data_IF_927225964843
#
_entry.id   IF_927225964843
#
_cell.length_a   1.000
_cell.length_b   1.000
_cell.length_c   1.000
_cell.angle_alpha   90.00
_cell.angle_beta   90.00
_cell.angle_gamma   90.00
#
_symmetry.space_group_name_H-M   'P 1'
#
loop_
_entity.id
_entity.type
_entity.pdbx_description
1 polymer ?
#
# COMPACT_ATOMS: atom_id res chain seq x y z
N UNK A 1 -31.15 4.75 17.84
CA UNK A 1 -30.92 3.59 17.56
C UNK A 1 -29.41 2.89 18.00
N UNK A 2 -29.71 1.77 18.35
CA UNK A 2 -28.72 0.96 18.81
C UNK A 2 -27.26 1.06 18.02
N UNK A 3 -25.90 0.88 18.69
CA UNK A 3 -24.89 0.77 18.22
C UNK A 3 -24.36 -0.33 16.94
N UNK A 4 -25.24 -1.79 17.88
CA UNK A 4 -25.37 -2.97 16.79
C UNK A 4 -26.04 -2.49 15.77
N UNK A 5 -27.14 -1.98 15.34
CA UNK A 5 -27.63 -1.97 14.31
C UNK A 5 -27.25 -0.80 13.06
N UNK A 6 -26.21 -0.02 13.89
CA UNK A 6 -25.68 0.60 12.46
C UNK A 6 -24.21 0.00 12.37
N UNK A 7 -23.59 -1.01 13.00
CA UNK A 7 -22.10 -1.76 12.48
C UNK A 7 -22.70 -3.11 11.51
N UNK A 8 -24.46 -3.10 12.15
CA UNK A 8 -24.78 -4.15 10.83
C UNK A 8 -25.55 -3.74 9.68
N UNK A 9 -25.89 -2.76 9.28
CA UNK A 9 -26.03 -1.93 8.17
C UNK A 9 -24.97 -1.45 7.49
N UNK A 10 -24.04 -0.95 7.97
CA UNK A 10 -22.43 -0.81 7.37
C UNK A 10 -22.06 -2.09 6.66
N UNK A 11 -21.98 -3.24 7.57
CA UNK A 11 -21.54 -4.40 7.28
C UNK A 11 -22.53 -4.65 6.19
N UNK A 12 -23.56 -4.73 5.84
CA UNK A 12 -24.55 -5.51 5.18
C UNK A 12 -24.04 -4.34 3.15
N UNK A 13 -23.35 -3.01 3.91
CA UNK A 13 -23.15 -2.58 2.76
C UNK A 13 -21.70 -2.75 1.96
N UNK A 14 -21.20 -3.66 2.12
CA UNK A 14 -19.63 -4.10 1.96
C UNK A 14 -19.99 -5.19 1.14
N UNK A 15 -19.60 -4.80 -0.30
CA UNK A 15 -19.50 -5.45 -1.08
C UNK A 15 -18.68 -6.87 -0.96
N UNK A 16 -19.26 -8.08 -1.28
CA UNK A 16 -18.65 -9.29 -1.38
C UNK A 16 -17.65 -9.93 -1.93
N UNK A 17 -16.00 -10.51 -1.31
CA UNK A 17 -15.96 -11.13 -0.40
C UNK A 17 -15.58 -9.92 0.67
N UNK A 18 -16.68 -9.93 2.17
CA UNK A 18 -16.52 -8.63 2.82
C UNK A 18 -15.41 -9.36 3.30
N UNK A 19 -14.91 -9.93 3.95
CA UNK A 19 -13.88 -10.44 4.89
C UNK A 19 -12.46 -9.79 4.27
N UNK A 20 -11.70 -10.09 2.84
CA UNK A 20 -11.28 -9.66 2.92
C UNK A 20 -11.59 -8.32 2.13
N UNK A 21 -12.03 -7.61 2.21
CA UNK A 21 -12.15 -6.37 1.88
C UNK A 21 -11.96 -5.65 3.28
N UNK A 22 -12.50 -5.95 4.01
CA UNK A 22 -12.07 -5.15 5.98
C UNK A 22 -10.76 -5.33 6.15
N UNK A 23 -9.96 -6.58 5.98
CA UNK A 23 -8.69 -6.37 5.48
C UNK A 23 -7.43 -5.66 4.80
N UNK A 24 -8.04 -5.63 3.76
CA UNK A 24 -7.41 -4.92 2.49
C UNK A 24 -8.07 -3.25 3.09
N UNK A 25 -9.06 -2.48 3.97
CA UNK A 25 -9.28 -1.66 4.46
C UNK A 25 -7.92 -1.20 5.93
N UNK A 26 -7.90 -2.35 6.18
CA UNK A 26 -6.69 -1.78 7.23
C UNK A 26 -5.32 -2.04 7.00
N UNK A 27 -4.70 -2.73 6.07
CA UNK A 27 -3.52 -2.64 5.72
C UNK A 27 -3.41 -1.09 4.35
N UNK A 28 -4.37 -1.02 3.90
CA UNK A 28 -4.51 0.71 3.67
C UNK A 28 -4.58 1.66 4.81
N UNK A 29 -4.93 1.52 5.71
CA UNK A 29 -4.45 2.91 6.67
C UNK A 29 -3.09 2.70 7.84
N UNK A 30 -2.77 1.16 7.69
CA UNK A 30 -1.74 0.67 7.84
C UNK A 30 -0.25 1.84 7.02
N UNK A 31 -0.73 1.92 5.70
CA UNK A 31 0.11 2.17 4.59
C UNK A 31 0.04 3.75 4.66
N UNK A 32 -1.47 4.44 5.28
CA UNK A 32 -1.49 5.81 5.66
C UNK A 32 -0.65 5.99 6.78
N UNK A 33 -0.31 5.14 7.50
CA UNK A 33 0.41 5.69 9.25
C UNK A 33 2.44 5.32 8.39
N UNK A 34 2.34 4.27 7.96
CA UNK A 34 3.57 4.69 7.15
C UNK A 34 4.43 5.53 6.48
N UNK A 35 3.17 6.06 5.61
CA UNK A 35 3.90 7.56 4.54
C UNK A 35 3.58 8.67 5.56
N UNK A 36 2.79 8.88 6.86
CA UNK A 36 2.86 9.54 7.58
C UNK A 36 3.39 9.54 8.65
N UNK A 37 4.90 8.94 9.06
CA UNK A 37 5.86 8.42 9.89
C UNK A 37 6.74 9.28 9.17
N UNK A 38 6.79 8.78 7.76
CA UNK A 38 7.92 8.96 6.57
C UNK A 38 8.10 9.99 6.16
N UNK A 39 6.65 11.02 6.19
CA UNK A 39 6.85 12.82 6.30
C UNK A 39 7.15 13.34 7.41
N UNK A 40 7.11 12.79 8.64
CA UNK A 40 7.18 13.90 9.87
C UNK A 40 8.52 13.26 10.17
N UNK A 41 9.38 11.88 10.26
CA UNK A 41 10.08 11.49 10.52
C UNK A 41 11.05 10.72 9.35
N UNK A 42 11.44 11.24 8.50
CA UNK A 42 12.26 10.13 7.12
C UNK A 42 13.47 9.67 7.71
N UNK A 43 13.49 8.30 7.22
CA UNK A 43 14.36 7.55 7.30
C UNK A 43 15.51 8.23 6.79
N UNK A 44 17.21 8.37 7.34
CA UNK A 44 17.85 8.21 7.24
C UNK A 44 18.81 8.05 5.70
N UNK A 45 18.85 6.37 5.85
CA UNK A 45 18.97 5.92 5.05
C UNK A 45 18.80 5.87 3.80
N UNK A 46 17.67 6.15 4.02
CA UNK A 46 16.36 6.83 2.52
C UNK A 46 16.48 8.26 2.24
N UNK A 47 16.42 9.02 3.22
CA UNK A 47 16.75 10.41 2.67
C UNK A 47 17.73 10.90 2.16
N UNK A 48 19.18 10.37 2.52
CA UNK A 48 20.18 10.91 2.17
C UNK A 48 20.99 10.92 0.79
N UNK A 49 20.82 9.33 0.51
CA UNK A 49 20.31 8.97 -1.14
C UNK A 49 19.33 9.84 -1.77
N UNK A 50 18.18 9.82 -1.63
CA UNK A 50 17.11 10.64 -2.62
C UNK A 50 17.41 12.18 -2.77
N UNK A 51 17.50 12.48 -1.39
CA UNK A 51 17.19 14.23 -0.88
C UNK A 51 16.03 14.36 -0.33
N UNK A 52 15.45 15.60 0.30
CA UNK A 52 14.22 15.83 0.87
C UNK A 52 13.19 15.70 0.05
N UNK A 53 13.35 16.42 -1.15
CA UNK A 53 11.95 16.38 -2.33
C UNK A 53 11.74 15.07 -2.18
N UNK A 54 12.47 14.56 -3.03
CA UNK A 54 12.10 12.90 -3.13
C UNK A 54 11.50 12.24 -2.21
N UNK A 55 12.29 12.36 -1.26
CA UNK A 55 11.53 11.30 0.19
C UNK A 55 10.05 12.05 0.29
N UNK A 56 10.11 12.92 0.34
CA UNK A 56 8.24 13.67 0.56
C UNK A 56 7.66 13.18 -0.26
N UNK A 57 7.46 13.31 -1.48
CA UNK A 57 7.23 12.60 -2.78
C UNK A 57 7.03 11.16 -3.02
N UNK A 58 8.25 10.48 -1.96
CA UNK A 58 7.99 8.77 -1.51
C UNK A 58 6.64 8.60 -0.76
N UNK A 59 7.08 9.70 0.31
CA UNK A 59 5.82 9.78 1.41
C UNK A 59 4.69 9.87 0.91
N UNK A 60 4.68 10.90 0.04
CA UNK A 60 2.88 11.04 -0.59
C UNK A 60 2.67 10.04 -1.53
N UNK A 61 3.21 9.15 -1.92
CA UNK A 61 3.00 7.93 -3.00
C UNK A 61 2.15 7.11 -1.97
N UNK A 62 2.24 6.93 -0.58
CA UNK A 62 1.85 5.66 0.30
C UNK A 62 0.58 6.25 1.21
N UNK A 63 0.69 8.04 1.25
CA UNK A 63 -0.24 8.59 1.75
C UNK A 63 -1.79 8.63 0.75
N UNK A 64 -1.28 9.05 -0.51
CA UNK A 64 -2.42 9.24 -1.29
C UNK A 64 -2.75 7.72 -1.88
N UNK A 65 -1.99 6.67 -2.15
CA UNK A 65 -2.48 5.18 -2.28
C UNK A 65 -3.77 4.97 -1.18
N UNK A 66 -2.81 4.57 0.22
CA UNK A 66 -3.45 4.49 1.24
C UNK A 66 -5.05 5.33 1.12
N UNK A 67 -5.20 6.41 1.10
CA UNK A 67 -6.38 7.00 1.13
C UNK A 67 -7.17 6.94 0.21
N UNK A 68 -7.03 6.78 -0.83
CA UNK A 68 -7.92 6.12 -2.01
C UNK A 68 -8.33 4.95 -1.97
N UNK A 69 -7.15 3.82 -1.77
CA UNK A 69 -7.55 2.44 -1.19
C UNK A 69 -8.25 2.30 -0.04
N UNK A 70 -8.27 3.11 0.81
CA UNK A 70 -9.15 2.96 1.97
C UNK A 70 -10.35 3.02 1.63
N UNK A 71 -10.71 4.44 0.87
CA UNK A 71 -11.78 4.69 0.57
C UNK A 71 -12.85 3.86 -0.57
N UNK A 72 -11.64 3.38 -1.41
CA UNK A 72 -12.41 2.49 -2.75
C UNK A 72 -12.50 1.26 -2.65
N UNK A 73 -11.97 0.53 -1.69
CA UNK A 73 -11.82 -0.69 -0.88
C UNK A 73 -13.22 -1.35 -0.79
N UNK A 74 -13.89 -0.46 -0.17
CA UNK A 74 -15.21 -1.23 0.97
C UNK A 74 -16.35 -0.85 -0.28
N UNK A 75 -16.34 -0.23 -1.24
CA UNK A 75 -17.95 -0.16 -1.96
C UNK A 75 -17.03 -0.67 -3.43
N UNK A 76 -16.04 -1.06 -3.46
CA UNK A 76 -15.18 -1.67 -4.84
C UNK A 76 -15.50 -1.02 -5.91
N UNK A 77 -14.50 0.29 -5.83
CA UNK A 77 -14.59 0.85 -6.70
C UNK A 77 -12.86 0.75 -7.75
N UNK A 78 -13.31 -0.67 -8.32
CA UNK A 78 -11.76 -1.03 -8.32
C UNK A 78 -10.80 -0.52 -9.83
N UNK A 79 -11.43 0.04 -10.44
CA UNK A 79 -10.53 0.49 -11.45
C UNK A 79 -9.56 2.19 -10.40
N UNK A 80 -10.30 2.65 -9.91
CA UNK A 80 -9.72 4.04 -9.12
C UNK A 80 -8.85 3.26 -7.92
N UNK A 81 -9.42 2.18 -7.24
CA UNK A 81 -8.44 1.56 -6.38
C UNK A 81 -7.17 0.85 -6.97
N UNK A 82 -6.83 0.21 -8.31
CA UNK A 82 -6.00 -0.01 -9.17
C UNK A 82 -5.34 1.12 -9.55
N UNK A 83 -5.66 2.34 -9.98
CA UNK A 83 -4.80 2.80 -10.54
C UNK A 83 -4.38 4.32 -9.64
N UNK A 84 -5.49 4.38 -8.79
CA UNK A 84 -5.03 5.50 -7.86
C UNK A 84 -4.73 5.00 -6.54
N UNK A 85 -5.09 3.93 -5.98
CA UNK A 85 -4.55 3.46 -4.97
C UNK A 85 -3.10 2.36 -4.73
N UNK A 86 -3.66 1.31 -6.05
CA UNK A 86 -2.09 0.32 -5.66
C UNK A 86 -1.31 0.61 -6.57
N UNK A 87 -1.04 1.48 -7.86
CA UNK A 87 -0.63 1.79 -8.38
C UNK A 87 0.84 3.01 -7.75
N UNK A 88 0.46 3.80 -6.50
CA UNK A 88 1.43 4.32 -6.26
C UNK A 88 2.01 4.08 -5.12
N UNK A 89 1.57 3.16 -4.43
CA UNK A 89 1.95 2.44 -3.13
C UNK A 89 2.79 1.50 -3.83
N UNK A 90 2.58 0.76 -5.29
CA UNK A 90 3.48 -0.52 -5.52
C UNK A 90 4.85 0.72 -6.16
N UNK A 91 4.82 2.10 -6.76
CA UNK A 91 5.79 2.63 -6.86
C UNK A 91 6.49 3.03 -5.98
N UNK A 92 6.20 3.44 -4.60
CA UNK A 92 6.46 4.04 -3.50
C UNK A 92 7.32 2.78 -3.00
N UNK A 93 7.12 1.36 -2.80
CA UNK A 93 7.54 -0.07 -2.49
C UNK A 93 8.83 -0.22 -3.47
N UNK A 94 9.04 0.35 -5.04
CA UNK A 94 9.86 -0.07 -5.87
C UNK A 94 10.67 0.86 -5.91
N UNK A 95 10.54 2.52 -5.61
CA UNK A 95 11.47 2.90 -4.77
C UNK A 95 12.10 2.65 -3.83
N UNK A 96 11.08 2.27 -2.78
CA UNK A 96 11.73 1.69 -1.49
C UNK A 96 13.00 0.27 -1.83
N UNK A 97 12.69 -0.60 -2.35
CA UNK A 97 13.42 -1.47 -2.66
C UNK A 97 14.80 -0.79 -3.64
N UNK A 98 15.00 -0.41 -4.54
CA UNK A 98 16.17 -0.04 -5.73
C UNK A 98 16.67 1.08 -4.52
N UNK A 99 16.66 1.70 -3.84
CA UNK A 99 17.40 2.21 -2.66
C UNK A 99 18.00 1.37 -1.80
N UNK A 100 17.12 0.24 -1.42
CA UNK A 100 18.09 -0.52 -0.88
C UNK A 100 18.67 -1.48 -1.75
N UNK A 101 18.59 -1.69 -2.96
CA UNK A 101 19.11 -3.05 -3.40
C UNK A 101 20.40 -1.88 -4.14
N UNK A 102 20.23 -0.65 -4.53
CA UNK A 102 21.94 0.21 -5.00
C UNK A 102 22.42 0.30 -3.54
N UNK A 103 21.91 0.56 -2.21
CA UNK A 103 22.72 0.44 -1.06
C UNK A 103 23.35 -0.96 -0.64
N UNK A 104 22.31 -2.02 -1.36
CA UNK A 104 23.15 -3.17 -0.88
C UNK A 104 24.57 -3.31 -1.86
N UNK A 105 24.44 -3.47 -3.13
CA UNK A 105 25.23 -3.19 -3.69
C UNK A 105 26.91 -2.10 -4.04
N UNK A 106 26.95 -1.28 -2.87
CA UNK A 106 27.46 0.17 -2.58
C UNK A 106 27.80 -0.55 -1.78
N UNK A 107 28.00 -1.58 -0.67
CA UNK A 107 28.35 -1.99 0.58
C UNK A 107 28.42 -3.02 0.76
N UNK A 108 28.79 -4.03 -0.36
CA UNK A 108 28.86 -5.41 -0.07
C UNK A 108 30.63 -5.58 0.45
N UNK A 109 31.60 -4.69 0.38
CA UNK A 109 32.87 -4.94 0.75
C UNK A 109 33.09 -4.38 2.26
N UNK A 110 32.03 -3.82 2.43
CA UNK A 110 32.26 -2.98 4.07
C UNK A 110 31.26 -3.79 5.01
N UNK A 111 30.44 -4.95 4.69
CA UNK A 111 29.79 -5.89 5.74
C UNK A 111 28.53 -5.31 5.60
N UNK A 112 27.97 -4.35 5.32
CA UNK A 112 26.93 -3.78 5.70
C UNK A 112 25.63 -4.59 4.72
N UNK A 113 24.83 -5.61 5.22
CA UNK A 113 23.87 -6.28 4.48
C UNK A 113 22.55 -5.51 4.81
N UNK A 114 21.69 -5.69 3.68
CA UNK A 114 20.27 -4.89 3.42
C UNK A 114 19.24 -5.63 2.90
N UNK A 115 19.80 -7.14 2.79
CA UNK A 115 19.28 -8.32 2.07
C UNK A 115 17.91 -8.72 2.93
N UNK A 116 17.89 -8.52 4.41
CA UNK A 116 16.71 -8.92 5.34
C UNK A 116 15.82 -7.35 4.64
N UNK A 117 16.13 -5.86 4.96
CA UNK A 117 15.23 -5.26 4.57
C UNK A 117 14.63 -5.12 2.71
N UNK A 118 15.32 -5.49 1.95
CA UNK A 118 15.26 -5.99 0.65
C UNK A 118 13.85 -6.92 0.41
N UNK A 119 13.83 -8.23 1.70
CA UNK A 119 13.28 -9.35 1.90
C UNK A 119 11.96 -8.73 2.35
N UNK A 120 11.97 -8.23 3.25
CA UNK A 120 10.81 -7.32 3.98
C UNK A 120 10.30 -6.58 3.38
N UNK A 121 10.65 -5.62 2.17
CA UNK A 121 10.34 -5.05 1.14
C UNK A 121 8.75 -5.34 -0.11
N UNK A 122 9.75 -6.74 -0.24
CA UNK A 122 9.09 -7.37 -1.10
C UNK A 122 8.12 -8.45 -0.52
N UNK A 123 7.90 -8.44 0.56
CA UNK A 123 7.03 -9.13 1.19
C UNK A 123 5.94 -8.19 2.01
N UNK A 124 6.04 -6.71 2.08
CA UNK A 124 5.26 -5.88 2.35
C UNK A 124 4.68 -5.64 1.08
N UNK A 125 4.94 -5.73 -0.25
CA UNK A 125 4.81 -5.54 -1.35
C UNK A 125 3.02 -6.65 -1.88
N UNK A 126 3.76 -8.43 -1.12
CA UNK A 126 2.88 -9.02 -1.39
C UNK A 126 1.26 -8.45 -1.10
N UNK A 127 0.47 -8.26 -0.41
CA UNK A 127 -0.84 -7.57 0.12
C UNK A 127 -1.26 -6.80 -0.76
N UNK A 128 -0.53 -6.26 -1.72
CA UNK A 128 -1.13 -5.49 -2.88
C UNK A 128 -0.35 -5.36 -4.36
N UNK A 129 -0.21 -6.55 -4.31
CA UNK A 129 0.04 -7.50 -5.78
C UNK A 129 -1.07 -8.42 -6.04
N UNK A 130 -1.01 -9.33 -4.96
CA UNK A 130 -2.07 -9.87 -4.55
C UNK A 130 -3.81 -9.55 -4.55
N UNK A 131 -3.74 -8.16 -4.01
CA UNK A 131 -4.78 -7.61 -4.36
C UNK A 131 -5.38 -6.76 -5.76
N UNK A 132 -4.03 -6.46 -6.30
CA UNK A 132 -4.57 -6.39 -8.27
C UNK A 132 -4.23 -7.27 -8.62
N UNK A 133 -4.19 -8.74 -8.45
CA UNK A 133 -4.92 -9.91 -9.12
C UNK A 133 -6.23 -9.99 -8.96
N UNK A 134 -6.27 -9.80 -7.34
CA UNK A 134 -7.72 -10.24 -7.00
C UNK A 134 -8.85 -9.10 -7.77
N UNK A 135 -8.34 -7.80 -7.88
CA UNK A 135 -9.29 -6.65 -9.07
C UNK A 135 -9.46 -6.93 -10.14
N UNK A 136 -8.01 -7.59 -10.59
CA UNK A 136 -7.93 -8.09 -12.57
C UNK A 136 -9.26 -8.77 -12.72
N UNK A 137 -9.42 -9.71 -12.08
CA UNK A 137 -10.26 -11.14 -12.62
C UNK A 137 -11.84 -10.49 -12.51
N UNK A 138 -12.00 -9.38 -11.59
CA UNK A 138 -13.43 -8.23 -11.35
C UNK A 138 -13.47 -7.62 -12.73
N UNK A 139 -12.55 -7.27 -13.51
CA UNK A 139 -12.38 -6.65 -14.56
C UNK A 139 -13.48 -7.08 -16.03
N UNK A 140 -13.66 -8.60 -15.72
CA UNK A 140 -14.95 -9.34 -17.02
C UNK A 140 -15.28 -10.00 -16.51
N UNK A 141 -16.41 -9.99 -15.30
CA UNK A 141 -17.42 -10.74 -14.93
C UNK A 141 -18.42 -9.78 -15.07
N UNK A 142 -19.55 -10.24 -16.16
CA UNK A 142 -20.77 -9.34 -16.31
C UNK A 142 -21.27 -9.93 -15.24
N UNK A 143 -21.71 -8.91 -14.28
CA UNK A 143 -22.90 -9.19 -12.42
C UNK A 143 -23.97 -10.10 -13.34
N UNK A 144 -24.04 -10.92 -13.06
CA UNK A 144 -25.06 -12.01 -13.49
C UNK A 144 -26.27 -12.26 -12.05
N UNK A 145 -27.25 -11.60 -12.65
CA UNK A 145 -28.38 -11.07 -11.79
C UNK A 145 -28.40 -11.12 -10.19
#
# INVERSE_FOLDING_TARGET
MTIRMRVRRLWESITEPRHLKVAYFVIYLLTIGVGVVTATNPPQSIEGPLGPILTAIWSGLFIVGGVVGAITVLPGWWWVERLLGLAPILMGLAIYLSVAATLHWHNIDTGSSRLTQIGIILLASAPFTLRGLLIRDYSYEPRRG
#
